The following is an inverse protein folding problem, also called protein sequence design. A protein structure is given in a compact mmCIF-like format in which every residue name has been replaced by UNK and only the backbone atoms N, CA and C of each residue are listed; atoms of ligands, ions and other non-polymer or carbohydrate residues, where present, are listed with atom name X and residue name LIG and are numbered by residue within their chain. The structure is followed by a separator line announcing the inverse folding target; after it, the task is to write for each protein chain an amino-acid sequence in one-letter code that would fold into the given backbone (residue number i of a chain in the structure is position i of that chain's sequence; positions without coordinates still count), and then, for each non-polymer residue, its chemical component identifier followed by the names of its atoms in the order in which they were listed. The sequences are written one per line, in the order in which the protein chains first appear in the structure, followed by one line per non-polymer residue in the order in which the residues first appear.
data_IF_125332367181
#
_entry.id   IF_125332367181
#
_cell.length_a   1.000
_cell.length_b   1.000
_cell.length_c   1.000
_cell.angle_alpha   90.00
_cell.angle_beta   90.00
_cell.angle_gamma   90.00
#
_symmetry.space_group_name_H-M   'P 1'
#
loop_
_entity.id
_entity.type
_entity.pdbx_description
1 polymer ?
#
# COMPACT_ATOMS: atom_id res chain seq x y z
N UNK A 1 -2.41 -8.35 -2.79
CA UNK A 1 -2.83 -7.37 -2.42
C UNK A 1 -2.93 -6.67 -3.40
N UNK A 2 -2.97 -5.14 -3.26
CA UNK A 2 -2.47 -4.27 -4.63
C UNK A 2 -1.77 -3.04 -4.16
N UNK A 3 -0.97 -2.52 -4.70
CA UNK A 3 -0.30 -1.28 -5.27
C UNK A 3 -0.35 -0.41 -5.88
N UNK A 4 -0.87 1.21 -5.37
CA UNK A 4 -1.08 1.58 -6.90
C UNK A 4 0.02 2.18 -6.71
N UNK A 5 0.83 2.80 -7.91
CA UNK A 5 1.60 3.40 -8.27
C UNK A 5 1.10 5.38 -9.46
N UNK A 6 2.08 5.91 -9.48
CA UNK A 6 1.44 6.97 -10.41
C UNK A 6 1.23 6.47 -11.60
N UNK A 7 1.04 5.22 -11.83
CA UNK A 7 0.50 5.48 -13.35
C UNK A 7 -1.83 5.30 -13.34
N UNK A 8 -1.71 4.81 -12.36
CA UNK A 8 -3.41 4.73 -11.85
C UNK A 8 -3.52 6.36 -11.65
N UNK A 9 -3.06 7.78 -11.29
CA UNK A 9 -3.36 8.84 -11.02
C UNK A 9 -2.86 9.12 -12.70
N UNK A 10 -1.82 9.01 -13.26
CA UNK A 10 -1.56 9.22 -15.06
C UNK A 10 -2.86 8.77 -15.83
N UNK A 11 -3.43 7.97 -15.23
CA UNK A 11 -5.26 7.62 -16.42
C UNK A 11 -6.03 7.73 -15.88
N UNK A 12 -6.22 8.64 -14.47
CA UNK A 12 -7.30 9.20 -14.01
C UNK A 12 -8.20 7.48 -13.31
N UNK A 13 -7.40 6.32 -12.86
CA UNK A 13 -7.54 5.54 -12.93
C UNK A 13 -8.30 5.18 -11.14
N UNK A 14 -8.40 6.27 -9.95
CA UNK A 14 -8.09 6.01 -8.71
C UNK A 14 -9.60 5.37 -8.50
N UNK A 15 -10.53 6.20 -8.48
CA UNK A 15 -12.20 5.65 -8.51
C UNK A 15 -11.79 4.06 -8.74
N UNK A 16 -11.67 3.71 -9.76
CA UNK A 16 -11.49 2.45 -10.31
C UNK A 16 -10.86 1.45 -9.61
N UNK A 17 -9.42 2.01 -8.78
CA UNK A 17 -8.87 1.02 -7.91
C UNK A 17 -9.44 1.69 -6.77
N UNK A 18 -9.99 2.25 -5.86
CA UNK A 18 -10.66 1.86 -4.92
C UNK A 18 -12.17 1.19 -5.00
N UNK A 19 -12.95 1.02 -6.07
CA UNK A 19 -13.87 -0.08 -6.84
C UNK A 19 -13.80 -0.89 -6.49
N UNK A 20 -12.20 -1.35 -7.14
CA UNK A 20 -12.45 -3.16 -7.32
C UNK A 20 -11.64 -3.17 -6.05
N UNK A 21 -10.81 -2.61 -5.14
CA UNK A 21 -10.12 -2.56 -3.94
C UNK A 21 -11.34 -2.87 -3.21
N UNK A 22 -12.87 -2.24 -3.28
CA UNK A 22 -13.76 -2.31 -2.41
C UNK A 22 -14.37 -4.17 -3.10
N UNK A 23 -14.64 -3.67 -4.53
CA UNK A 23 -15.85 -5.28 -4.58
C UNK A 23 -15.03 -6.53 -4.72
N UNK A 24 -13.55 -6.67 -4.63
CA UNK A 24 -12.76 -7.76 -4.55
C UNK A 24 -12.08 -8.03 -2.93
N UNK A 25 -12.39 -6.77 -2.06
CA UNK A 25 -12.20 -7.11 -1.02
C UNK A 25 -10.33 -7.40 -0.73
N UNK A 26 -9.69 -6.35 -1.77
CA UNK A 26 -8.10 -6.49 -1.74
C UNK A 26 -7.78 -5.30 -0.92
N UNK A 27 -6.86 -5.58 0.05
CA UNK A 27 -5.89 -4.51 0.83
C UNK A 27 -4.78 -3.43 -0.77
N UNK A 28 -5.70 -1.93 -0.74
CA UNK A 28 -4.44 -1.17 -1.20
C UNK A 28 -3.51 -0.44 -0.44
N UNK A 29 -2.39 -0.15 -1.02
CA UNK A 29 -1.20 0.33 -0.55
C UNK A 29 -0.90 1.79 -2.07
N UNK A 30 -0.98 2.99 -1.19
CA UNK A 30 -0.33 3.97 -1.93
C UNK A 30 1.44 3.79 -1.99
N UNK A 31 2.13 3.68 -3.45
CA UNK A 31 3.78 4.26 -2.93
C UNK A 31 4.16 5.28 -2.37
N UNK A 32 5.23 5.05 -1.58
CA UNK A 32 5.22 6.50 -0.78
C UNK A 32 5.52 7.44 -0.91
N UNK A 33 5.69 8.07 -2.63
CA UNK A 33 5.65 9.14 -2.97
C UNK A 33 4.56 9.68 -3.87
N UNK A 34 3.36 8.53 -4.05
CA UNK A 34 2.21 9.48 -4.61
C UNK A 34 1.40 9.12 -3.23
N UNK A 35 1.29 10.03 -2.28
CA UNK A 35 0.65 9.72 -1.26
C UNK A 35 -1.11 10.13 -1.28
N UNK A 36 -1.25 10.81 -2.86
CA UNK A 36 -2.79 11.58 -3.17
C UNK A 36 -3.77 10.44 -4.09
N UNK A 37 -2.66 9.27 -3.93
CA UNK A 37 -3.67 8.38 -5.07
C UNK A 37 -5.01 7.79 -4.67
N UNK A 38 -5.13 7.38 -3.39
CA UNK A 38 -6.11 6.92 -2.18
C UNK A 38 -6.37 7.65 -1.40
N UNK A 39 -7.47 8.45 -0.88
CA UNK A 39 -7.34 9.00 0.57
C UNK A 39 -7.60 7.86 1.60
N UNK A 40 -7.36 9.04 2.98
CA UNK A 40 -7.08 8.34 4.18
C UNK A 40 -8.59 7.95 4.19
N UNK A 41 -9.69 8.81 3.92
CA UNK A 41 -11.17 8.22 4.37
C UNK A 41 -11.20 7.01 3.57
N UNK A 42 -10.78 6.50 2.56
CA UNK A 42 -11.37 5.34 1.85
C UNK A 42 -11.27 3.97 3.00
N UNK A 43 -11.91 3.12 2.25
CA UNK A 43 -12.12 2.01 3.26
C UNK A 43 -11.05 1.12 2.76
N UNK A 44 -10.16 0.94 1.67
CA UNK A 44 -9.65 -0.01 1.08
C UNK A 44 -8.28 0.36 1.43
N UNK A 45 -7.92 1.93 1.09
CA UNK A 45 -6.87 2.06 1.73
C UNK A 45 -6.19 2.15 2.97
N UNK A 46 -4.78 0.66 3.15
CA UNK A 46 -4.05 0.11 4.16
C UNK A 46 -2.91 1.50 4.57
N UNK A 47 -3.01 2.50 3.94
CA UNK A 47 -1.50 3.21 4.00
C UNK A 47 -0.36 3.73 3.07
N UNK A 48 0.78 3.42 3.45
CA UNK A 48 2.03 3.40 2.38
C UNK A 48 2.62 2.01 2.13
N UNK A 49 3.22 1.59 1.09
CA UNK A 49 3.64 0.56 0.62
C UNK A 49 5.16 1.19 0.89
N UNK A 50 5.62 1.54 2.55
CA UNK A 50 7.22 1.56 2.72
C UNK A 50 7.48 1.07 4.33
N UNK A 51 8.16 0.47 4.14
CA UNK A 51 8.43 -0.11 5.47
C UNK A 51 9.17 0.64 6.55
N UNK A 52 9.86 1.71 5.94
CA UNK A 52 10.49 2.83 6.99
C UNK A 52 9.43 3.67 7.66
N UNK A 53 7.97 4.73 6.40
CA UNK A 53 7.11 5.63 7.09
C UNK A 53 6.38 4.80 7.73
N UNK A 54 5.88 3.71 7.28
CA UNK A 54 4.40 2.83 7.52
C UNK A 54 4.82 1.34 8.04
N UNK A 55 5.42 1.25 8.68
CA UNK A 55 5.98 0.11 9.92
C UNK A 55 5.00 -1.21 9.26
N UNK A 56 3.40 -1.12 9.57
CA UNK A 56 2.11 -1.81 8.89
C UNK A 56 2.46 -2.53 7.65
N UNK A 57 3.09 -1.92 6.84
CA UNK A 57 3.17 -2.49 5.13
C UNK A 57 4.40 -3.45 5.31
N UNK A 58 5.48 -3.26 6.51
CA UNK A 58 6.06 -4.49 6.11
C UNK A 58 5.43 -5.91 6.56
N UNK A 59 4.93 -5.74 7.49
CA UNK A 59 3.74 -7.41 7.60
C UNK A 59 3.32 -7.55 6.68
N UNK A 60 2.58 -6.51 6.52
CA UNK A 60 1.39 -6.73 4.86
C UNK A 60 2.09 -7.59 3.39
N UNK A 61 3.39 -7.01 3.24
CA UNK A 61 4.22 -7.61 2.05
C UNK A 61 4.87 -8.71 2.74
N UNK A 62 5.68 -8.80 3.94
CA UNK A 62 6.21 -10.03 4.31
C UNK A 62 5.45 -11.22 4.52
N UNK A 63 3.52 -11.30 4.57
CA UNK A 63 3.12 -11.98 4.57
C UNK A 63 1.53 -12.59 3.11
N UNK A 64 2.36 -11.48 2.21
CA UNK A 64 1.43 -11.27 1.15
C UNK A 64 2.00 -12.54 0.07
N UNK A 65 0.94 -13.21 -0.34
CA UNK A 65 0.90 -14.62 -1.39
C UNK A 65 1.16 -13.84 -3.19
N UNK A 66 0.33 -12.70 -3.25
CA UNK A 66 0.70 -12.30 -4.22
C UNK A 66 0.40 -11.00 -4.47
N UNK A 67 1.56 -9.28 -4.66
CA UNK A 67 1.39 -8.23 -4.69
C UNK A 67 1.62 -7.97 -6.39
N UNK A 68 0.20 -7.21 -6.67
CA UNK A 68 -0.31 -6.80 -8.14
C UNK A 68 0.17 -4.88 -7.86
N UNK A 69 1.56 -4.84 -8.74
CA UNK A 69 1.42 -3.18 -8.57
C UNK A 69 1.29 -2.83 -9.88
N UNK A 70 0.29 -1.33 -9.84
CA UNK A 70 -0.58 -1.08 -10.98
C UNK A 70 -0.23 0.37 -11.02
N UNK A 71 0.55 0.61 -12.30
CA UNK A 71 1.61 2.10 -12.74
C UNK A 71 2.57 2.45 -11.62
N UNK A 72 3.13 1.56 -11.21
CA UNK A 72 4.19 1.41 -10.04
C UNK A 72 5.51 1.08 -10.95
N UNK A 73 6.40 1.52 -10.34
CA UNK A 73 8.11 1.07 -10.75
C UNK A 73 8.47 0.58 -9.75
N UNK A 74 9.54 -0.58 -9.82
CA UNK A 74 10.71 -1.62 -8.96
C UNK A 74 11.41 -0.48 -8.77
N UNK A 75 11.49 0.74 -7.54
CA UNK A 75 12.54 1.07 -7.84
C UNK A 75 12.70 0.90 -6.51
N UNK A 76 13.94 1.97 -5.77
CA UNK A 76 14.63 1.84 -4.93
C UNK A 76 13.69 1.60 -3.44
N UNK A 77 12.27 2.44 -3.50
CA UNK A 77 11.62 2.28 -2.64
C UNK A 77 10.89 1.10 -2.32
N UNK A 78 10.57 0.35 -3.34
CA UNK A 78 9.92 -1.15 -3.78
C UNK A 78 11.37 -2.09 -3.80
N UNK A 79 12.77 -1.64 -3.56
CA UNK A 79 13.79 -2.84 -3.20
C UNK A 79 14.27 -3.54 -4.55
N UNK A 80 13.88 -2.97 -6.02
CA UNK A 80 13.73 -2.98 -7.14
C UNK A 80 13.30 -4.64 -7.52
N UNK A 81 11.69 -4.86 -6.52
CA UNK A 81 11.21 -6.34 -6.76
C UNK A 81 12.40 -7.42 -5.52
N UNK A 82 13.46 -7.07 -5.30
CA UNK A 82 13.89 -8.09 -4.75
C UNK A 82 13.56 -8.36 -2.57
N UNK A 83 13.93 -9.89 -2.89
CA UNK A 83 13.87 -9.59 -1.06
C UNK A 83 14.99 -9.06 -0.46
N UNK A 84 14.55 -8.60 1.11
CA UNK A 84 13.83 -9.08 1.76
C UNK A 84 12.17 -8.85 1.95
N UNK A 85 12.35 -7.38 1.25
CA UNK A 85 10.94 -6.68 1.02
C UNK A 85 9.55 -7.55 0.07
N UNK A 86 9.95 -8.10 -1.04
CA UNK A 86 9.48 -9.45 -1.29
C UNK A 86 9.68 -10.54 -1.22
N UNK A 87 9.41 -11.10 -0.35
CA UNK A 87 9.41 -12.54 -0.67
C UNK A 87 9.66 -13.34 -1.19
N UNK A 88 10.51 -14.39 -1.43
CA UNK A 88 10.43 -15.13 -2.72
C UNK A 88 8.93 -16.44 -2.40
N UNK A 89 8.06 -16.63 -1.56
CA UNK A 89 7.03 -16.94 -1.88
C UNK A 89 5.82 -16.23 -2.53
N UNK A 90 6.17 -14.47 -2.42
CA UNK A 90 5.50 -13.60 -2.69
C UNK A 90 5.33 -13.69 -4.45
N UNK A 91 4.37 -13.72 -5.41
CA UNK A 91 4.02 -13.33 -6.70
C UNK A 91 4.03 -11.72 -7.03
N UNK A 92 5.23 -11.47 -7.23
CA UNK A 92 5.07 -10.01 -7.81
C UNK A 92 4.34 -10.18 -9.11
N UNK A 93 3.52 -8.86 -9.36
CA UNK A 93 2.54 -8.86 -10.49
C UNK A 93 2.99 -7.60 -11.20
N UNK A 94 3.21 -6.66 -12.24
CA UNK A 94 3.30 -5.58 -12.64
C UNK A 94 2.71 -4.93 -13.52
N UNK A 95 2.05 -4.06 -13.23
CA UNK A 95 0.92 -3.72 -14.97
C UNK A 95 1.07 -1.87 -14.81
N UNK A 96 1.50 -1.71 -16.01
CA UNK A 96 1.75 -0.73 -16.79
C UNK A 96 1.43 -0.17 -18.21
N UNK A 97 1.31 0.94 -18.39
CA UNK A 97 0.89 1.35 -19.79
C UNK A 97 1.86 1.35 -20.61
N UNK A 98 3.66 1.68 -19.79
CA UNK A 98 4.52 2.04 -21.38
C UNK A 98 5.54 0.99 -21.07
N UNK A 99 6.23 0.28 -22.18
CA UNK A 99 7.18 -0.72 -22.05
C UNK A 99 7.74 -0.09 -21.15
N UNK A 100 8.35 1.42 -21.67
CA UNK A 100 9.60 1.93 -21.00
C UNK A 100 9.60 1.47 -19.74
N UNK A 101 8.36 1.45 -18.94
CA UNK A 101 8.01 1.27 -17.32
C UNK A 101 8.21 -0.40 -17.11
N UNK A 102 8.09 -1.04 -18.17
CA UNK A 102 7.63 -2.50 -17.90
C UNK A 102 9.55 -2.70 -17.39
N UNK A 103 10.42 -3.06 -18.69
CA UNK A 103 11.40 -2.97 -18.59
C UNK A 103 11.81 -2.10 -17.16
N UNK A 104 11.59 -1.19 -16.72
CA UNK A 104 12.10 -0.87 -15.23
C UNK A 104 11.46 -2.02 -14.25
N UNK A 105 10.68 -2.67 -14.62
CA UNK A 105 9.66 -3.70 -14.03
C UNK A 105 10.50 -5.46 -14.31
N UNK A 106 11.05 -5.74 -14.73
CA UNK A 106 11.75 -6.96 -14.95
C UNK A 106 12.13 -7.38 -14.12
N UNK A 107 12.22 -7.36 -13.12
CA UNK A 107 12.12 -8.33 -11.92
C UNK A 107 11.26 -8.73 -10.82
N UNK A 108 9.78 -8.59 -11.65
CA UNK A 108 8.70 -8.80 -11.05
C UNK A 108 8.10 -10.21 -11.80
N UNK A 109 7.73 -11.20 -11.36
CA UNK A 109 6.89 -12.73 -11.88
C UNK A 109 6.83 -12.42 -12.84
N UNK A 110 5.55 -11.78 -13.17
CA UNK A 110 5.18 -11.23 -14.31
C UNK A 110 5.12 -9.90 -14.45
N UNK A 111 4.84 -9.52 -15.98
CA UNK A 111 4.87 -8.26 -16.26
C UNK A 111 3.61 -8.17 -17.58
N UNK A 112 2.69 -6.59 -17.39
CA UNK A 112 1.75 -6.92 -18.20
C UNK A 112 1.44 -5.81 -19.01
N UNK A 113 1.37 -5.47 -20.11
CA UNK A 113 1.25 -3.65 -20.97
C UNK A 113 0.00 -3.87 -20.88
N UNK A 114 -0.25 -2.96 -20.12
CA UNK A 114 -1.78 -2.43 -19.79
C UNK A 114 -2.37 -1.45 -19.50
N UNK A 115 -2.76 -0.33 -19.95
CA UNK A 115 -3.25 0.91 -19.70
C UNK A 115 -3.88 0.49 -18.08
N UNK A 116 -3.53 0.88 -16.65
CA UNK A 116 -3.89 0.88 -15.64
C UNK A 116 -6.00 1.04 -15.18
N UNK A 117 -6.49 1.71 -16.02
CA UNK A 117 -7.98 1.90 -16.07
C UNK A 117 -8.20 0.91 -16.65
N UNK A 118 -8.08 0.16 -18.02
CA UNK A 118 -8.67 -1.12 -18.49
C UNK A 118 -8.34 -2.53 -17.62
N UNK A 119 -6.90 -2.25 -17.05
CA UNK A 119 -6.72 -3.27 -15.83
C UNK A 119 -7.79 -3.77 -15.30
N UNK A 120 -7.80 -2.54 -14.72
CA UNK A 120 -9.05 -2.17 -13.22
C UNK A 120 -10.46 -2.76 -14.20
N UNK A 121 -11.10 -2.34 -15.04
CA UNK A 121 -12.26 -2.81 -15.61
C UNK A 121 -12.22 -4.10 -15.65
N UNK A 122 -10.95 -4.67 -16.32
CA UNK A 122 -11.02 -6.39 -16.75
C UNK A 122 -11.24 -7.00 -15.24
N UNK A 123 -10.54 -6.28 -13.93
CA UNK A 123 -10.92 -6.82 -12.40
C UNK A 123 -12.05 -6.52 -12.11
N UNK A 124 -12.64 -5.56 -12.53
CA UNK A 124 -14.45 -5.48 -11.79
C UNK A 124 -15.04 -6.60 -12.27
N UNK A 125 -15.12 -6.82 -14.09
CA UNK A 125 -15.70 -7.65 -14.71
C UNK A 125 -15.21 -9.28 -13.94
N UNK A 126 -14.47 -9.78 -12.93
CA UNK A 126 -14.53 -10.96 -12.62
C UNK A 126 -15.39 -11.12 -11.66
N UNK A 127 -15.38 -9.76 -11.22
CA UNK A 127 -16.47 -10.25 -9.90
C UNK A 127 -17.72 -10.50 -10.33
N UNK A 128 -18.51 -9.66 -11.13
CA UNK A 128 -19.43 -9.67 -11.96
C UNK A 128 -19.56 -11.03 -12.67
N UNK A 129 -18.55 -11.62 -13.38
CA UNK A 129 -18.98 -12.82 -13.25
C UNK A 129 -18.67 -13.99 -12.72
N UNK A 130 -18.42 -13.91 -11.12
CA UNK A 130 -18.63 -14.84 -10.11
C UNK A 130 -17.09 -15.80 -10.47
N UNK A 131 -16.11 -15.09 -11.24
CA UNK A 131 -14.90 -15.44 -11.46
C UNK A 131 -13.94 -15.01 -10.42
N UNK A 132 -14.33 -15.08 -9.32
CA UNK A 132 -13.41 -14.14 -8.22
C UNK A 132 -13.81 -14.71 -6.94
N UNK A 133 -13.19 -15.63 -6.51
CA UNK A 133 -14.22 -16.55 -4.47
C UNK A 133 -13.33 -16.11 -4.03
N UNK A 134 -12.35 -15.01 -3.73
CA UNK A 134 -11.99 -15.20 -2.29
C UNK A 134 -12.60 -14.38 -1.40
N UNK A 135 -12.02 -14.97 -0.18
CA UNK A 135 -12.73 -14.15 1.10
C UNK A 135 -12.27 -12.49 1.87
N UNK A 136 -13.02 -12.15 3.12
CA UNK A 136 -12.35 -10.91 3.25
C UNK A 136 -11.38 -10.92 4.45
N UNK A 137 -11.21 -11.87 4.71
CA UNK A 137 -10.17 -12.32 6.08
C UNK A 137 -8.76 -11.67 5.89
N UNK A 138 -7.60 -11.49 4.66
CA UNK A 138 -6.63 -10.92 4.43
C UNK A 138 -7.27 -9.41 4.95
N UNK A 139 -8.34 -8.90 3.89
CA UNK A 139 -8.66 -7.56 4.03
C UNK A 139 -8.70 -6.97 5.54
N UNK A 140 -9.76 -7.69 6.05
CA UNK A 140 -9.97 -7.53 7.34
C UNK A 140 -8.64 -7.17 8.26
N UNK A 141 -8.27 -8.25 8.25
CA UNK A 141 -6.98 -8.39 9.23
C UNK A 141 -6.02 -6.90 8.57
N UNK A 142 -5.74 -6.85 7.58
CA UNK A 142 -5.12 -5.00 6.85
C UNK A 142 -5.65 -4.22 7.61
N UNK A 143 -6.86 -4.21 7.83
CA UNK A 143 -7.97 -3.15 8.23
C UNK A 143 -7.71 -2.50 9.39
N UNK A 144 -7.70 -3.68 10.74
CA UNK A 144 -7.55 -3.82 11.84
C UNK A 144 -6.10 -3.50 12.15
N UNK A 145 -4.99 -3.93 11.38
CA UNK A 145 -3.76 -3.66 11.48
C UNK A 145 -3.90 -1.72 11.06
N UNK A 146 -4.43 -1.23 10.26
CA UNK A 146 -4.36 0.05 9.82
C UNK A 146 -4.85 0.87 11.27
N UNK A 147 -6.02 0.61 11.96
CA UNK A 147 -6.45 1.45 13.29
C UNK A 147 -5.29 1.11 14.51
N UNK A 148 -4.78 -0.31 14.49
CA UNK A 148 -4.12 -0.45 15.63
C UNK A 148 -2.15 0.27 15.37
N UNK A 149 -2.34 0.69 14.23
CA UNK A 149 -0.82 1.65 13.92
C UNK A 149 -1.18 2.96 14.22
N UNK A 150 -1.79 3.25 14.17
CA UNK A 150 -2.48 4.78 14.70
C UNK A 150 -2.50 4.91 15.65
N UNK A 151 -2.65 4.61 16.91
CA UNK A 151 -2.60 4.56 18.50
C UNK A 151 -1.42 4.71 18.88
N UNK A 152 -0.13 4.25 18.18
CA UNK A 152 0.92 3.74 18.79
C UNK A 152 1.84 5.35 18.89
N UNK A 153 1.27 6.41 17.64
CA UNK A 153 2.07 7.62 17.60
C UNK A 153 1.28 8.98 18.48
N UNK A 154 1.08 8.08 19.35
CA UNK A 154 0.38 9.35 20.59
C UNK A 154 1.66 9.11 21.29
N UNK A 155 2.72 9.76 21.59
CA UNK A 155 3.84 10.19 22.45
C UNK A 155 2.61 11.37 23.27
N UNK A 156 2.53 11.19 24.37
CA UNK A 156 2.37 12.22 25.40
C UNK A 156 3.26 13.07 25.47
N UNK A 157 3.80 14.15 24.74
CA UNK A 157 4.55 15.00 25.09
C UNK A 157 4.41 15.86 26.79
N UNK A 158 4.41 14.86 27.35
CA UNK A 158 4.56 15.06 28.87
C UNK A 158 5.86 16.67 28.90
N UNK A 159 4.96 18.05 28.50
CA UNK A 159 5.62 19.13 28.74
C UNK A 159 6.03 19.21 30.60
N UNK A 160 7.29 19.10 31.00
CA UNK A 160 7.68 19.32 32.44
C UNK A 160 7.32 21.12 31.94
N UNK A 161 6.52 21.59 32.82
CA UNK A 161 6.49 22.73 33.18
C UNK A 161 6.04 23.33 34.63
N UNK A 162 6.71 23.85 35.47
CA UNK A 162 6.91 24.20 36.60
C UNK A 162 8.42 23.46 37.44
N UNK A 163 8.80 23.99 38.13
CA UNK A 163 9.20 24.86 39.06
C UNK A 163 10.24 25.55 39.02
N UNK A 164 10.33 27.04 38.40
CA UNK A 164 10.70 28.17 39.31
C UNK A 164 10.11 28.99 40.48
N UNK A 165 10.82 28.15 41.73
CA UNK A 165 10.52 29.22 43.12
C UNK A 165 11.93 29.09 43.99
N UNK A 166 11.98 30.11 44.60
CA UNK A 166 13.42 30.35 45.33
C UNK A 166 12.85 29.82 46.24
N UNK A 167 13.62 29.13 47.13
CA UNK A 167 13.94 29.28 48.60
C UNK A 167 15.01 28.78 49.25
N UNK A 168 15.53 29.40 50.40
CA UNK A 168 16.83 29.82 50.95
C UNK A 168 17.62 28.68 51.41
N UNK A 169 18.87 28.92 51.85
CA UNK A 169 19.59 28.19 52.80
C UNK A 169 18.65 26.89 53.88
N UNK A 170 19.93 25.82 53.84
CA UNK A 170 20.75 25.36 55.04
C UNK A 170 21.78 24.48 55.03
N UNK A 171 23.37 24.25 55.53
CA UNK A 171 24.23 23.67 55.81
C UNK A 171 25.58 23.10 54.11
#
# INVERSE_FOLDING_TARGET
MLIGGHGVWWSGAERKLEEVGLALRIPVYNIPYHQKLLSETSEVYMGLADVHQYPPSQMALAESDVVMMIGGRLDNQMNFGNPPLFPTTTQLICVNGSAEELDLNRAADKTLLSDPGAFLDALAKLKVEKRWNLGSGWFDAQRVRRGSGSRKRLHPCTRRTKERARCTRCN
#
